data_IF_569431495990
#
_entry.id   IF_569431495990
#
_cell.length_a   1.000
_cell.length_b   1.000
_cell.length_c   1.000
_cell.angle_alpha   90.00
_cell.angle_beta   90.00
_cell.angle_gamma   90.00
#
_symmetry.space_group_name_H-M   'P 1'
#
loop_
_entity.id
_entity.type
_entity.pdbx_description
1 polymer ?
#
# COMPACT_ATOMS: atom_id res chain seq x y z
N UNK A 1 68.21 -20.04 16.34
CA UNK A 1 69.35 -19.92 16.25
C UNK A 1 70.09 -18.68 15.66
N UNK A 2 70.73 -17.98 16.34
CA UNK A 2 72.08 -17.09 15.78
C UNK A 2 71.57 -16.74 14.57
N UNK A 3 71.57 -15.46 14.15
CA UNK A 3 72.84 -14.17 14.12
C UNK A 3 73.56 -13.91 12.58
N UNK A 4 73.57 -12.89 11.53
CA UNK A 4 74.40 -11.79 11.89
C UNK A 4 74.25 -11.29 10.99
N UNK A 5 74.61 -9.50 11.01
CA UNK A 5 75.19 -8.89 10.67
C UNK A 5 75.01 -8.24 8.92
N UNK A 6 75.17 -6.95 8.18
CA UNK A 6 76.46 -5.98 8.50
C UNK A 6 75.39 -4.74 7.55
N UNK A 7 75.63 -3.09 7.50
CA UNK A 7 76.42 -2.32 7.94
C UNK A 7 76.81 -1.02 7.82
N UNK A 8 76.10 0.10 8.68
CA UNK A 8 76.66 1.40 7.91
C UNK A 8 76.49 1.76 6.70
N UNK A 9 76.26 3.21 6.55
CA UNK A 9 77.23 4.64 7.35
C UNK A 9 76.19 6.05 8.24
N UNK A 10 77.00 6.09 8.53
CA UNK A 10 76.85 7.74 9.32
C UNK A 10 77.24 9.00 8.31
N UNK A 11 76.66 10.16 8.66
CA UNK A 11 77.00 11.42 8.84
C UNK A 11 76.51 12.31 9.96
N UNK A 12 77.16 12.98 10.51
CA UNK A 12 76.58 13.29 11.95
C UNK A 12 77.30 15.17 11.79
N UNK A 13 76.37 16.37 11.94
CA UNK A 13 76.23 17.46 12.37
C UNK A 13 75.69 17.80 14.02
N UNK A 14 76.69 18.00 14.83
CA UNK A 14 76.14 18.77 15.88
C UNK A 14 77.02 20.39 15.83
N UNK A 15 75.37 20.90 16.11
CA UNK A 15 75.74 22.56 17.15
C UNK A 15 75.10 22.97 18.27
N UNK A 16 75.28 23.62 18.59
CA UNK A 16 74.33 24.03 19.91
C UNK A 16 73.85 24.98 20.25
N UNK A 17 72.89 24.80 21.42
CA UNK A 17 71.79 25.98 22.18
C UNK A 17 71.94 27.20 21.59
N UNK A 18 70.56 27.95 21.26
CA UNK A 18 69.80 28.64 22.16
C UNK A 18 68.89 28.89 22.56
N UNK A 19 68.61 29.26 24.00
CA UNK A 19 67.41 29.24 24.40
C UNK A 19 66.76 30.23 24.74
N UNK A 20 65.36 30.55 23.40
CA UNK A 20 65.10 32.47 23.73
C UNK A 20 63.85 32.29 24.44
N UNK A 21 63.20 32.70 25.59
CA UNK A 21 61.44 32.47 25.20
C UNK A 21 60.59 33.43 24.49
N UNK A 22 60.06 33.31 23.53
CA UNK A 22 59.38 34.09 22.94
C UNK A 22 57.69 33.50 22.63
N UNK A 23 57.64 33.70 23.47
CA UNK A 23 55.58 33.75 23.08
C UNK A 23 54.85 34.11 22.15
N UNK A 24 55.17 33.54 21.30
CA UNK A 24 54.22 33.46 19.88
C UNK A 24 52.50 33.19 20.00
N UNK A 25 51.56 33.67 20.17
CA UNK A 25 50.52 33.21 20.13
C UNK A 25 50.28 33.36 18.54
N UNK A 26 50.83 32.00 18.43
CA UNK A 26 49.94 31.26 16.63
C UNK A 26 48.62 31.62 16.74
N UNK A 27 47.66 31.95 15.57
CA UNK A 27 46.55 32.25 15.42
C UNK A 27 46.66 31.62 14.29
N UNK A 28 45.79 29.91 14.55
CA UNK A 28 45.46 29.24 13.70
C UNK A 28 44.75 30.28 12.27
N UNK A 29 44.56 29.16 11.75
CA UNK A 29 43.93 29.77 10.22
C UNK A 29 42.34 29.72 11.24
N UNK A 30 41.90 31.10 10.71
CA UNK A 30 40.48 31.08 11.05
C UNK A 30 39.79 30.25 10.24
N UNK A 31 39.13 29.52 11.23
CA UNK A 31 37.64 28.16 10.43
C UNK A 31 36.85 29.17 9.97
N UNK A 32 37.14 29.48 8.12
CA UNK A 32 36.25 29.61 7.27
C UNK A 32 34.65 28.69 7.76
N UNK A 33 33.54 29.94 8.25
CA UNK A 33 32.20 29.47 8.26
C UNK A 33 32.11 28.28 7.38
N UNK A 34 31.75 27.20 7.37
CA UNK A 34 31.16 26.10 6.31
C UNK A 34 29.90 27.20 5.47
N UNK A 35 30.04 27.42 4.37
CA UNK A 35 29.00 28.20 3.96
C UNK A 35 28.16 27.07 4.24
N UNK A 36 27.05 27.03 4.30
CA UNK A 36 25.82 26.62 4.73
C UNK A 36 24.85 27.20 3.70
N UNK A 37 25.09 26.17 1.99
CA UNK A 37 24.79 26.45 1.01
C UNK A 37 22.76 26.93 1.53
N UNK A 38 22.30 27.40 1.22
CA UNK A 38 20.89 27.65 1.36
C UNK A 38 20.03 26.55 0.88
N UNK A 39 19.37 26.24 1.42
CA UNK A 39 18.31 25.11 1.32
C UNK A 39 17.76 25.38 -0.16
N UNK A 40 17.78 23.88 -0.92
CA UNK A 40 17.50 24.03 -2.47
C UNK A 40 16.25 24.40 -2.56
N UNK A 41 16.19 25.76 -3.58
CA UNK A 41 14.27 26.23 -3.86
C UNK A 41 13.61 25.55 -4.45
N UNK A 42 13.66 24.37 -4.88
CA UNK A 42 13.22 23.22 -5.70
C UNK A 42 13.16 21.78 -5.33
N UNK A 43 12.78 21.05 -4.78
CA UNK A 43 12.44 19.73 -4.37
C UNK A 43 13.50 19.23 -5.26
N UNK A 44 13.99 18.01 -5.05
CA UNK A 44 15.14 17.38 -6.18
C UNK A 44 14.43 16.24 -6.58
N UNK A 45 12.98 15.67 -6.44
CA UNK A 45 11.99 14.67 -7.41
C UNK A 45 10.80 15.24 -6.33
N UNK A 46 9.94 14.84 -7.53
CA UNK A 46 8.44 14.89 -6.65
C UNK A 46 7.37 13.63 -6.80
N UNK A 47 6.90 12.88 -5.54
CA UNK A 47 6.39 11.76 -5.45
C UNK A 47 5.27 11.69 -5.54
N UNK A 48 4.25 11.37 -6.60
CA UNK A 48 2.58 11.34 -5.98
C UNK A 48 2.58 9.89 -5.12
N UNK A 49 1.53 10.91 -4.63
CA UNK A 49 0.71 9.82 -3.53
C UNK A 49 -0.43 9.68 -3.63
N UNK A 50 -1.85 8.77 -3.73
CA UNK A 50 -3.19 9.11 -3.10
C UNK A 50 -3.13 7.98 -1.79
N UNK A 51 -3.97 9.04 -0.91
CA UNK A 51 -4.23 8.29 0.68
C UNK A 51 -5.73 8.04 0.52
N UNK A 52 -5.98 6.71 0.67
CA UNK A 52 -7.15 6.09 0.55
C UNK A 52 -8.07 5.75 2.03
N UNK A 53 -8.23 7.09 2.74
CA UNK A 53 -9.32 6.46 3.94
C UNK A 53 -10.34 5.34 4.00
N UNK A 54 -10.33 4.16 3.96
CA UNK A 54 -11.55 2.95 3.90
C UNK A 54 -12.65 3.62 3.70
N UNK A 55 -13.92 3.16 3.12
CA UNK A 55 -15.07 3.30 3.38
C UNK A 55 -15.62 4.55 3.23
N UNK A 56 -16.11 4.77 4.35
CA UNK A 56 -16.88 6.59 4.08
C UNK A 56 -18.36 6.86 3.76
N UNK A 57 -19.06 5.93 3.38
CA UNK A 57 -20.72 5.55 2.91
C UNK A 57 -21.44 5.39 3.95
N UNK A 58 -22.45 4.99 4.09
CA UNK A 58 -23.69 4.25 5.41
C UNK A 58 -24.24 2.80 4.78
N UNK A 59 -24.49 2.31 5.65
CA UNK A 59 -25.31 0.93 5.00
C UNK A 59 -27.01 1.47 5.13
N UNK A 60 -27.07 1.11 3.71
CA UNK A 60 -28.50 1.52 3.41
C UNK A 60 -29.10 -0.24 2.82
N UNK A 61 -30.56 0.43 2.92
CA UNK A 61 -31.74 -0.39 2.03
C UNK A 61 -32.31 0.25 1.04
N UNK A 62 -32.42 -0.56 -0.02
CA UNK A 62 -32.58 -1.83 -0.62
C UNK A 62 -31.00 -1.63 -1.09
N UNK A 63 -30.60 -3.19 -1.80
CA UNK A 63 -29.27 -3.06 -2.72
C UNK A 63 -29.07 -2.16 -3.82
N UNK A 64 -30.22 -2.33 -4.65
CA UNK A 64 -30.50 -1.89 -5.77
C UNK A 64 -30.66 -0.38 -6.20
N UNK A 65 -30.59 0.35 -4.79
CA UNK A 65 -30.46 1.77 -4.89
C UNK A 65 -28.97 2.17 -4.15
N UNK A 66 -28.42 1.79 -3.31
CA UNK A 66 -27.09 1.65 -2.21
C UNK A 66 -25.86 1.29 -2.44
N UNK A 67 -26.35 -0.11 -3.12
CA UNK A 67 -24.94 -1.35 -2.90
C UNK A 67 -23.90 -0.64 -3.93
N UNK A 68 -22.62 -1.70 -3.80
CA UNK A 68 -21.57 -0.78 -4.95
C UNK A 68 -21.23 -2.19 -5.85
N UNK A 69 -20.53 -2.39 -6.78
CA UNK A 69 -20.15 -3.46 -7.63
C UNK A 69 -21.20 -3.59 -8.24
N UNK A 70 -21.06 -2.07 -9.02
CA UNK A 70 -22.07 -1.73 -10.11
C UNK A 70 -22.15 -2.93 -11.43
N UNK A 71 -22.83 -3.78 -11.74
CA UNK A 71 -22.69 -4.75 -13.20
C UNK A 71 -23.79 -4.01 -14.35
N UNK A 72 -23.04 -3.49 -15.45
CA UNK A 72 -23.60 -3.34 -16.70
C UNK A 72 -24.19 -5.30 -17.50
N UNK A 73 -23.96 -5.95 -17.12
CA UNK A 73 -24.80 -7.02 -17.45
C UNK A 73 -26.05 -7.26 -17.05
N UNK A 74 -26.31 -7.13 -15.99
CA UNK A 74 -27.51 -7.23 -14.93
C UNK A 74 -28.58 -6.16 -14.81
N UNK A 75 -27.75 -4.73 -15.07
CA UNK A 75 -27.86 -3.48 -14.79
C UNK A 75 -28.37 -3.42 -13.00
N UNK A 76 -27.26 -3.91 -12.22
CA UNK A 76 -27.12 -4.23 -11.02
C UNK A 76 -26.19 -4.35 -10.08
N UNK A 77 -26.29 -3.47 -8.64
CA UNK A 77 -25.50 -3.79 -7.97
C UNK A 77 -25.00 -5.03 -7.33
N UNK A 78 -24.07 -6.18 -7.31
CA UNK A 78 -23.97 -7.08 -6.84
C UNK A 78 -24.20 -6.88 -5.47
N UNK A 79 -23.19 -6.53 -4.77
CA UNK A 79 -22.66 -6.44 -3.06
C UNK A 79 -23.82 -5.23 -2.50
N UNK A 80 -23.88 -5.46 -1.26
CA UNK A 80 -24.41 -4.23 -0.76
C UNK A 80 -23.16 -3.77 -0.24
N UNK A 81 -23.09 -2.07 0.13
CA UNK A 81 -22.22 -1.39 0.32
C UNK A 81 -22.02 -1.70 1.82
N UNK A 82 -20.27 -2.06 1.53
CA UNK A 82 -19.87 -2.11 3.24
C UNK A 82 -18.72 -0.86 3.09
N UNK A 83 -20.10 -0.23 4.84
CA UNK A 83 -19.76 0.75 5.62
C UNK A 83 -18.71 0.68 6.29
N UNK A 84 -17.73 -0.06 6.41
CA UNK A 84 -16.96 -0.68 7.44
C UNK A 84 -17.30 -0.97 9.12
N UNK A 85 -16.62 -1.51 9.67
CA UNK A 85 -15.96 -1.91 10.79
C UNK A 85 -16.87 -0.97 11.88
N UNK A 86 -17.79 -1.39 12.69
CA UNK A 86 -18.00 -0.25 13.66
C UNK A 86 -18.06 -1.24 15.48
N UNK A 87 -17.45 -0.77 16.45
CA UNK A 87 -17.38 -1.51 17.71
C UNK A 87 -17.18 -0.82 19.11
N UNK A 88 -17.97 -1.16 20.27
CA UNK A 88 -18.10 0.09 21.24
C UNK A 88 -18.46 1.64 20.54
N UNK A 89 -19.16 1.75 19.95
CA UNK A 89 -19.86 3.29 19.36
C UNK A 89 -18.84 4.03 18.35
N UNK A 90 -17.27 3.31 18.11
CA UNK A 90 -16.80 3.60 17.50
C UNK A 90 -16.91 2.94 16.07
N UNK A 91 -16.64 3.66 14.96
CA UNK A 91 -17.08 3.52 12.99
C UNK A 91 -15.17 3.64 12.60
N UNK A 92 -15.22 2.41 11.67
CA UNK A 92 -13.76 2.71 11.06
C UNK A 92 -13.65 4.20 10.30
N UNK A 93 -15.15 4.32 9.67
CA UNK A 93 -14.80 4.87 8.55
C UNK A 93 -14.35 6.73 8.75
N UNK A 94 -14.19 6.54 10.51
CA UNK A 94 -14.76 8.26 11.39
C UNK A 94 -12.84 8.09 11.44
N UNK A 95 -11.95 6.94 12.09
CA UNK A 95 -11.13 6.65 12.61
C UNK A 95 -10.08 6.68 11.67
N UNK A 96 -9.85 6.40 10.19
CA UNK A 96 -9.50 5.92 9.21
C UNK A 96 -9.24 7.32 8.39
N UNK A 97 -10.35 8.28 8.31
CA UNK A 97 -10.38 9.25 7.67
C UNK A 97 -9.51 10.21 8.16
N UNK A 98 -9.40 10.51 9.90
CA UNK A 98 -9.01 11.29 10.44
C UNK A 98 -7.32 11.30 10.76
N UNK A 99 -7.16 9.74 10.71
CA UNK A 99 -5.81 9.65 10.46
C UNK A 99 -5.12 9.95 9.07
N UNK A 100 -6.27 9.50 8.07
CA UNK A 100 -5.55 10.25 6.89
C UNK A 100 -5.62 11.80 6.57
N UNK A 101 -6.35 12.52 7.14
CA UNK A 101 -6.66 13.82 7.21
C UNK A 101 -4.63 14.49 7.85
N UNK A 102 -4.79 13.87 9.30
CA UNK A 102 -3.09 13.78 9.81
C UNK A 102 -1.99 13.80 8.96
N UNK A 103 -2.55 12.36 8.82
CA UNK A 103 -1.25 12.09 7.11
C UNK A 103 -0.92 12.83 6.44
N UNK A 104 -1.58 13.44 5.78
CA UNK A 104 -1.49 14.59 4.66
C UNK A 104 -1.20 15.86 4.85
N UNK A 105 -1.42 16.37 6.43
CA UNK A 105 -0.95 17.41 6.42
C UNK A 105 0.49 17.73 7.31
N UNK A 106 0.84 16.05 7.73
CA UNK A 106 2.50 16.10 7.80
C UNK A 106 3.26 15.65 6.34
N UNK A 107 2.57 15.21 5.22
CA UNK A 107 3.03 15.04 3.92
C UNK A 107 3.21 16.67 3.09
N UNK A 108 2.06 16.86 3.64
CA UNK A 108 2.00 18.83 2.71
C UNK A 108 3.26 19.52 3.06
N UNK A 109 3.46 19.60 4.02
CA UNK A 109 4.70 19.93 4.60
C UNK A 109 6.29 19.95 3.58
N UNK A 110 5.99 18.29 2.85
CA UNK A 110 7.05 18.74 1.95
C UNK A 110 6.62 19.72 0.53
N UNK A 111 6.08 20.23 0.69
CA UNK A 111 5.44 21.25 -0.53
C UNK A 111 6.42 22.62 -0.51
N UNK A 112 6.64 23.22 0.69
CA UNK A 112 7.51 24.31 0.72
C UNK A 112 8.93 24.33 1.55
N UNK A 113 9.86 25.15 1.29
CA UNK A 113 11.29 25.11 2.04
C UNK A 113 10.82 25.43 3.81
N UNK A 114 9.74 25.96 4.06
CA UNK A 114 9.63 26.00 5.51
C UNK A 114 9.02 24.47 5.78
N UNK A 115 8.28 24.35 5.35
CA UNK A 115 7.37 23.01 5.45
C UNK A 115 7.80 21.94 5.94
N UNK A 116 9.07 21.79 4.71
CA UNK A 116 10.20 20.98 4.45
C UNK A 116 11.51 20.53 5.62
N UNK A 117 11.56 21.95 6.53
CA UNK A 117 12.40 21.90 7.78
C UNK A 117 11.25 21.75 9.05
N UNK A 118 10.39 21.83 9.04
CA UNK A 118 9.59 21.24 10.00
C UNK A 118 9.18 19.91 9.42
N UNK A 119 9.01 19.29 8.11
CA UNK A 119 9.26 17.58 8.13
C UNK A 119 10.47 17.05 8.75
N UNK A 120 11.83 17.37 8.37
CA UNK A 120 13.49 17.41 8.67
C UNK A 120 13.42 17.34 9.99
N UNK A 121 12.49 17.89 10.92
CA UNK A 121 12.12 18.07 12.51
C UNK A 121 11.80 16.79 13.00
N UNK A 122 11.00 16.62 12.35
CA UNK A 122 10.00 15.24 12.39
C UNK A 122 10.89 14.16 12.39
N UNK A 123 11.56 14.23 11.38
CA UNK A 123 12.18 13.20 10.56
C UNK A 123 13.56 12.41 11.75
N UNK A 124 14.08 13.61 11.99
CA UNK A 124 14.75 13.06 13.13
C UNK A 124 14.50 12.09 14.31
N UNK A 125 13.91 11.77 14.73
CA UNK A 125 13.16 10.53 15.28
C UNK A 125 14.13 9.45 14.54
N UNK A 126 13.82 9.50 13.41
CA UNK A 126 14.03 8.26 12.63
C UNK A 126 15.64 7.97 11.71
N UNK A 127 15.85 8.73 11.42
CA UNK A 127 17.21 9.25 10.99
C UNK A 127 18.15 9.89 11.32
N UNK A 128 19.59 10.18 11.63
CA UNK A 128 20.48 10.85 12.23
C UNK A 128 20.90 11.48 11.05
N UNK A 129 20.93 11.29 9.77
CA UNK A 129 21.52 11.71 8.28
C UNK A 129 20.44 12.62 7.91
N UNK A 130 21.26 13.93 7.15
CA UNK A 130 20.27 15.11 6.81
C UNK A 130 19.68 14.46 5.38
N UNK A 131 18.49 14.76 5.47
CA UNK A 131 17.57 14.10 4.08
C UNK A 131 17.54 15.66 3.27
N UNK A 132 17.62 15.17 1.72
CA UNK A 132 17.05 15.51 0.98
C UNK A 132 15.68 16.33 0.51
N UNK A 133 15.39 17.28 -0.31
CA UNK A 133 13.69 18.04 -0.40
C UNK A 133 13.51 16.97 -1.21
N UNK A 134 12.36 16.26 -1.03
CA UNK A 134 11.72 15.56 -1.57
C UNK A 134 10.27 15.91 -1.83
N UNK A 135 9.36 15.76 -2.51
CA UNK A 135 8.03 16.69 -2.77
C UNK A 135 6.87 15.64 -2.27
N UNK A 136 6.30 14.97 -1.56
CA UNK A 136 5.21 14.06 -1.92
C UNK A 136 3.86 14.90 -2.32
N UNK A 137 3.15 15.01 -2.98
CA UNK A 137 2.10 15.14 -3.72
C UNK A 137 1.13 14.33 -3.08
N UNK A 138 0.53 14.71 -1.95
CA UNK A 138 -0.74 13.92 -1.10
C UNK A 138 -2.03 14.47 -1.70
N UNK A 139 -3.00 13.58 -2.70
CA UNK A 139 -4.17 13.72 -2.48
C UNK A 139 -5.33 12.53 -1.81
N UNK A 140 -6.46 12.96 -0.98
CA UNK A 140 -7.38 12.13 -0.76
C UNK A 140 -8.57 11.21 -1.71
N UNK A 141 -8.89 10.35 -1.23
CA UNK A 141 -9.85 9.44 -2.30
C UNK A 141 -11.39 10.18 -1.53
N UNK A 142 -11.57 10.83 -0.28
CA UNK A 142 -12.42 11.29 0.40
C UNK A 142 -11.80 12.41 1.45
N UNK A 143 -12.37 13.35 1.71
CA UNK A 143 -12.35 14.40 3.10
C UNK A 143 -13.40 14.39 3.89
N UNK A 144 -14.28 13.71 3.65
CA UNK A 144 -15.84 13.42 4.98
C UNK A 144 -16.32 12.21 4.43
N UNK A 145 -17.02 11.93 5.76
CA UNK A 145 -17.87 10.60 5.94
C UNK A 145 -19.41 11.29 5.73
N UNK A 146 -20.25 10.40 5.30
CA UNK A 146 -21.72 10.44 4.93
C UNK A 146 -22.41 11.18 5.70
N UNK A 147 -22.27 10.97 7.10
CA UNK A 147 -22.92 11.64 8.31
C UNK A 147 -22.64 13.17 8.40
N UNK A 148 -20.98 14.01 7.64
CA UNK A 148 -20.65 14.79 7.10
C UNK A 148 -20.96 15.96 6.64
N UNK A 149 -22.10 15.32 5.87
CA UNK A 149 -22.02 16.06 4.21
C UNK A 149 -23.74 16.63 4.20
N UNK A 150 -23.96 17.55 4.14
CA UNK A 150 -25.22 17.96 3.85
C UNK A 150 -26.24 16.79 2.77
N UNK A 151 -25.39 15.82 1.89
CA UNK A 151 -25.92 15.04 1.89
C UNK A 151 -26.41 13.79 2.59
N UNK A 152 -26.79 13.86 3.68
CA UNK A 152 -27.93 13.46 4.32
C UNK A 152 -29.38 13.39 3.68
N UNK A 153 -29.78 14.47 2.96
CA UNK A 153 -30.66 14.49 1.75
C UNK A 153 -30.27 14.18 0.60
N UNK A 154 -29.46 13.68 0.45
CA UNK A 154 -29.11 12.72 -0.81
C UNK A 154 -29.74 11.66 -1.55
N UNK A 155 -30.57 11.66 -2.41
CA UNK A 155 -30.97 10.56 -3.10
C UNK A 155 -30.03 9.26 -3.19
N UNK A 156 -28.51 9.35 -3.03
CA UNK A 156 -27.37 8.58 -3.17
C UNK A 156 -26.62 9.24 -2.16
N UNK A 157 -26.36 8.53 -0.68
CA UNK A 157 -25.03 9.36 0.40
C UNK A 157 -23.67 7.95 -0.17
N UNK A 158 -23.98 7.16 -0.70
CA UNK A 158 -22.72 6.07 -1.11
C UNK A 158 -22.47 6.46 -2.36
N UNK A 159 -22.45 6.88 -3.35
CA UNK A 159 -22.24 7.25 -4.61
C UNK A 159 -20.61 8.05 -4.54
N UNK A 160 -20.13 9.13 -3.76
CA UNK A 160 -19.07 9.30 -3.69
C UNK A 160 -17.80 8.35 -2.81
N UNK A 161 -18.26 7.31 -1.97
CA UNK A 161 -17.73 6.24 -1.40
C UNK A 161 -17.60 4.99 -2.04
N UNK A 162 -18.31 5.09 -3.40
CA UNK A 162 -18.13 3.64 -4.24
C UNK A 162 -16.85 3.01 -4.60
N UNK A 163 -16.41 1.52 -4.30
CA UNK A 163 -15.21 1.18 -4.37
C UNK A 163 -15.01 1.21 -6.39
N UNK A 164 -15.95 0.82 -6.91
CA UNK A 164 -16.35 0.82 -8.35
C UNK A 164 -17.18 1.75 -9.14
N UNK A 165 -17.25 1.95 -10.29
CA UNK A 165 -18.06 2.94 -10.97
C UNK A 165 -19.34 2.59 -10.99
N UNK A 166 -20.23 3.91 -11.34
CA UNK A 166 -21.34 3.51 -10.78
C UNK A 166 -22.52 4.36 -11.57
N UNK A 167 -23.79 4.20 -11.89
CA UNK A 167 -24.87 5.18 -12.99
C UNK A 167 -25.22 6.25 -11.35
N UNK A 168 -25.04 7.14 -12.16
CA UNK A 168 -25.64 8.71 -11.75
C UNK A 168 -27.34 8.28 -12.01
N UNK A 169 -28.18 7.92 -10.82
CA UNK A 169 -29.45 8.35 -10.42
C UNK A 169 -30.36 8.73 -11.53
N UNK A 170 -30.20 9.77 -11.64
CA UNK A 170 -30.93 11.22 -12.63
C UNK A 170 -30.52 10.70 -14.00
N UNK A 171 -29.00 10.67 -14.46
CA UNK A 171 -28.70 11.01 -16.14
C UNK A 171 -28.42 9.41 -16.18
N UNK A 172 -28.30 8.30 -15.28
CA UNK A 172 -27.60 6.97 -15.76
C UNK A 172 -26.67 7.09 -16.47
N UNK A 173 -25.81 8.58 -16.36
CA UNK A 173 -24.27 8.44 -17.04
C UNK A 173 -23.28 7.55 -16.18
N UNK A 174 -22.09 7.14 -16.42
CA UNK A 174 -21.86 6.25 -15.59
C UNK A 174 -20.23 7.42 -14.80
N UNK A 175 -20.19 7.34 -13.41
CA UNK A 175 -19.94 7.83 -12.58
C UNK A 175 -18.44 7.64 -12.44
N UNK A 176 -17.27 7.95 -12.12
CA UNK A 176 -15.97 7.08 -11.52
C UNK A 176 -16.46 6.87 -9.96
N UNK A 177 -15.60 5.77 -9.56
CA UNK A 177 -15.49 5.63 -8.01
C UNK A 177 -14.22 5.32 -7.75
N UNK A 178 -13.86 5.47 -6.54
CA UNK A 178 -12.41 5.20 -5.57
C UNK A 178 -11.37 4.49 -6.72
N UNK A 179 -11.57 3.42 -7.64
CA UNK A 179 -10.53 2.84 -8.01
C UNK A 179 -10.26 3.66 -9.34
N UNK A 180 -10.99 3.91 -9.88
CA UNK A 180 -11.08 4.88 -11.30
C UNK A 180 -10.52 6.29 -10.73
N UNK A 181 -11.10 6.79 -9.65
CA UNK A 181 -10.51 8.25 -8.99
C UNK A 181 -8.60 8.11 -9.26
N UNK A 182 -8.55 6.94 -8.56
CA UNK A 182 -6.84 6.14 -8.27
C UNK A 182 -6.36 6.16 -9.36
N UNK A 183 -6.30 5.37 -9.90
CA UNK A 183 -5.66 5.48 -11.43
C UNK A 183 -5.85 6.81 -12.63
N UNK A 184 -7.05 7.39 -12.34
CA UNK A 184 -6.68 9.22 -13.06
C UNK A 184 -5.75 10.08 -12.32
N UNK A 185 -5.13 9.61 -11.10
CA UNK A 185 -4.46 10.30 -10.45
C UNK A 185 -3.20 9.89 -10.59
N UNK A 186 -2.76 8.78 -11.39
CA UNK A 186 -1.72 8.53 -11.52
C UNK A 186 -0.53 8.06 -10.61
N UNK A 187 -1.01 7.70 -9.64
CA UNK A 187 0.44 7.69 -8.10
C UNK A 187 1.27 6.82 -8.31
N UNK A 188 2.50 7.41 -7.91
CA UNK A 188 3.20 5.44 -7.74
C UNK A 188 2.92 4.71 -6.31
N UNK A 189 2.22 5.57 -5.18
CA UNK A 189 1.92 4.88 -4.26
C UNK A 189 0.53 4.94 -3.57
N UNK A 190 0.10 4.24 -3.70
CA UNK A 190 -1.44 4.08 -2.69
C UNK A 190 -1.48 3.74 -1.31
N UNK A 191 -1.89 4.58 0.00
CA UNK A 191 -2.02 3.96 0.74
C UNK A 191 -3.15 4.14 1.69
N UNK A 192 -3.91 2.72 1.21
CA UNK A 192 -5.42 2.51 2.12
C UNK A 192 -5.55 2.31 3.58
N UNK A 193 -6.12 2.75 4.17
CA UNK A 193 -6.20 2.85 5.82
C UNK A 193 -7.42 1.89 6.16
N UNK A 194 -7.46 1.40 6.85
CA UNK A 194 -8.33 0.33 7.17
C UNK A 194 -8.26 -0.17 8.66
N UNK A 195 -9.52 -0.79 9.30
CA UNK A 195 -9.91 -1.33 10.68
C UNK A 195 -10.27 -2.54 10.84
N UNK A 196 -9.51 -3.50 10.93
CA UNK A 196 -10.22 -4.78 10.84
C UNK A 196 -10.92 -4.99 12.24
N UNK A 197 -12.51 -5.86 12.70
CA UNK A 197 -12.57 -6.62 13.30
C UNK A 197 -11.45 -7.84 14.49
N UNK A 198 -11.20 -8.26 15.26
CA UNK A 198 -10.73 -8.96 15.72
C UNK A 198 -11.44 -10.16 15.71
N UNK A 199 -11.00 -11.42 15.79
CA UNK A 199 -11.56 -12.76 17.04
C UNK A 199 -11.27 -13.00 18.65
N UNK A 200 -11.57 -13.47 18.88
CA UNK A 200 -11.54 -13.60 20.49
C UNK A 200 -10.44 -14.37 20.92
N UNK A 201 -9.51 -12.88 21.63
CA UNK A 201 -8.01 -13.12 21.91
C UNK A 201 -7.05 -12.27 21.07
N UNK A 202 -7.31 -12.39 19.80
CA UNK A 202 -6.86 -11.51 18.97
C UNK A 202 -5.96 -10.46 19.60
N UNK A 203 -4.58 -10.39 19.66
CA UNK A 203 -3.58 -9.57 20.24
C UNK A 203 -3.25 -8.39 19.92
N UNK A 204 -4.21 -7.67 18.57
CA UNK A 204 -4.72 -6.14 18.24
C UNK A 204 -3.10 -6.12 17.00
N UNK A 205 -3.08 -5.23 16.83
CA UNK A 205 -1.78 -4.84 15.77
C UNK A 205 -1.90 -4.22 14.70
N UNK A 206 -1.27 -4.72 13.64
CA UNK A 206 -1.21 -4.29 12.27
C UNK A 206 -1.54 -5.57 11.31
N UNK A 207 -1.83 -5.48 10.09
CA UNK A 207 -1.57 -6.26 8.94
C UNK A 207 -1.95 -5.65 7.23
N UNK A 208 -1.08 -6.67 6.81
CA UNK A 208 -0.97 -5.84 5.28
C UNK A 208 -2.11 -6.71 4.17
N UNK A 209 -2.82 -6.04 3.41
CA UNK A 209 -3.74 -6.78 2.81
C UNK A 209 -3.26 -6.94 1.23
N UNK A 210 -3.24 -8.28 0.73
CA UNK A 210 -2.70 -9.06 -0.87
C UNK A 210 -3.41 -9.40 -1.33
N UNK A 211 -3.32 -9.27 -2.71
CA UNK A 211 -3.64 -10.01 -3.69
C UNK A 211 -2.31 -10.26 -4.50
N UNK A 212 -2.61 -11.37 -4.99
CA UNK A 212 -1.31 -12.13 -5.93
C UNK A 212 -1.45 -11.50 -7.28
N UNK A 213 -0.71 -11.70 -7.75
CA UNK A 213 -0.17 -11.68 -9.53
C UNK A 213 -1.53 -13.02 -10.09
N UNK A 214 -1.56 -12.59 -11.62
CA UNK A 214 -1.57 -13.85 -12.60
C UNK A 214 -0.85 -15.22 -12.14
N UNK A 215 -0.08 -14.75 -11.94
CA UNK A 215 1.45 -16.26 -11.62
C UNK A 215 0.19 -17.42 -10.75
N UNK A 216 0.30 -17.16 -9.38
CA UNK A 216 -0.44 -17.64 -8.23
C UNK A 216 -1.64 -17.87 -8.48
N UNK A 217 -2.62 -16.88 -9.64
CA UNK A 217 -4.09 -17.33 -9.75
C UNK A 217 -4.24 -18.45 -11.03
N UNK A 218 -3.26 -18.27 -11.44
CA UNK A 218 -3.13 -19.56 -12.63
C UNK A 218 -2.78 -21.09 -11.92
N UNK A 219 -2.16 -20.89 -11.12
CA UNK A 219 -1.15 -22.33 -10.48
C UNK A 219 -2.79 -22.42 -9.78
N UNK A 220 -3.45 -21.80 -8.56
CA UNK A 220 -4.91 -22.14 -8.16
C UNK A 220 -6.09 -22.71 -9.09
N UNK A 221 -5.80 -21.79 -10.47
CA UNK A 221 -6.85 -22.06 -11.78
C UNK A 221 -6.12 -23.96 -12.12
N UNK A 222 -5.31 -23.64 -11.56
CA UNK A 222 -4.38 -25.35 -12.14
C UNK A 222 -4.71 -26.64 -11.45
N UNK A 223 -4.62 -26.48 -9.90
CA UNK A 223 -5.22 -27.08 -8.93
C UNK A 223 -6.80 -27.67 -9.16
N UNK A 224 -7.15 -26.36 -9.37
CA UNK A 224 -8.84 -26.65 -9.73
C UNK A 224 -9.58 -27.65 -10.92
N UNK A 225 -8.66 -27.09 -11.69
CA UNK A 225 -8.22 -28.45 -13.23
C UNK A 225 -7.85 -29.94 -12.90
N UNK A 226 -7.14 -30.12 -12.01
CA UNK A 226 -5.95 -31.40 -11.54
C UNK A 226 -5.10 -31.32 -12.62
N UNK A 227 -4.80 -30.02 -13.21
CA UNK A 227 -3.34 -29.58 -13.69
C UNK A 227 -2.00 -29.95 -12.75
N UNK A 228 -2.24 -29.13 -11.63
CA UNK A 228 -1.11 -29.12 -10.43
C UNK A 228 -2.02 -29.99 -9.20
N UNK A 229 -0.74 -30.62 -8.48
CA UNK A 229 -1.02 -31.47 -7.26
C UNK A 229 -1.68 -29.85 -6.32
N UNK A 230 -2.04 -30.08 -4.94
CA UNK A 230 -2.50 -28.98 -4.03
C UNK A 230 -0.78 -28.80 -3.53
N UNK A 231 0.04 -29.41 -3.46
CA UNK A 231 1.12 -28.85 -2.85
C UNK A 231 1.70 -27.69 -2.98
N UNK A 232 1.75 -27.48 -4.45
CA UNK A 232 1.90 -25.86 -5.11
C UNK A 232 1.14 -24.87 -4.51
N UNK A 233 0.03 -25.28 -3.81
CA UNK A 233 -0.16 -24.01 -2.72
C UNK A 233 0.17 -24.31 -1.50
N UNK A 234 0.23 -25.56 -0.95
CA UNK A 234 0.64 -25.63 0.75
C UNK A 234 1.72 -25.50 0.93
N UNK A 235 2.84 -25.66 0.30
CA UNK A 235 4.24 -25.43 0.28
C UNK A 235 4.69 -24.30 -0.09
N UNK A 236 3.75 -22.91 -0.79
CA UNK A 236 3.84 -21.75 -0.59
C UNK A 236 3.79 -20.77 0.00
N UNK A 237 4.58 -19.38 -0.38
CA UNK A 237 4.44 -18.54 0.85
C UNK A 237 2.78 -18.08 0.73
N UNK A 238 1.78 -18.53 -0.16
CA UNK A 238 0.49 -17.74 -0.10
C UNK A 238 -0.65 -19.13 0.64
N UNK A 239 -0.06 -20.10 1.09
CA UNK A 239 -0.24 -20.97 1.79
C UNK A 239 -1.78 -20.96 3.27
N UNK A 240 -1.03 -19.43 3.24
CA UNK A 240 -1.64 -18.97 4.62
C UNK A 240 -3.14 -17.83 4.11
N UNK A 241 -3.81 -18.64 3.31
CA UNK A 241 -5.10 -17.99 2.31
C UNK A 241 -6.13 -17.47 3.24
N UNK A 242 -6.92 -16.73 3.63
CA UNK A 242 -7.94 -16.28 4.64
C UNK A 242 -9.06 -17.03 4.11
N UNK A 243 -9.56 -17.19 5.38
CA UNK A 243 -11.08 -18.26 5.07
C UNK A 243 -12.12 -17.40 5.55
N UNK A 244 -12.59 -16.99 4.14
CA UNK A 244 -13.91 -16.52 4.29
C UNK A 244 -14.90 -17.12 4.11
N UNK A 245 -14.92 -18.32 3.47
CA UNK A 245 -16.16 -19.04 3.31
C UNK A 245 -15.64 -20.37 4.55
N UNK A 246 -17.12 -20.52 5.24
CA UNK A 246 -16.98 -20.94 7.18
C UNK A 246 -16.72 -22.62 6.32
N UNK A 247 -16.32 -23.54 7.19
CA UNK A 247 -16.11 -24.90 6.40
C UNK A 247 -15.08 -25.20 5.12
N UNK A 248 -14.87 -24.31 4.70
CA UNK A 248 -13.56 -24.49 3.36
C UNK A 248 -12.62 -24.46 4.12
N UNK A 249 -11.63 -25.21 3.64
CA UNK A 249 -9.96 -25.44 3.85
C UNK A 249 -9.54 -23.48 2.83
N UNK A 250 -8.06 -23.23 3.69
CA UNK A 250 -7.11 -22.54 2.81
C UNK A 250 -7.12 -22.82 1.52
N UNK A 251 -7.09 -24.00 0.99
CA UNK A 251 -6.81 -23.86 -0.70
C UNK A 251 -7.81 -23.52 -1.13
N UNK A 252 -9.30 -24.05 -0.50
CA UNK A 252 -10.77 -23.92 -1.15
C UNK A 252 -11.08 -22.64 -1.66
N UNK A 253 -10.82 -21.58 -0.68
CA UNK A 253 -11.20 -20.51 -0.10
C UNK A 253 -10.04 -19.57 -1.48
N UNK A 254 -8.52 -20.06 -1.33
CA UNK A 254 -7.85 -19.56 -2.49
C UNK A 254 -8.29 -20.48 -4.32
N UNK A 255 -8.75 -21.33 -4.24
CA UNK A 255 -9.47 -21.48 -5.71
C UNK A 255 -10.24 -20.74 -5.69
N UNK A 256 -11.69 -20.69 -4.53
CA UNK A 256 -12.59 -20.04 -5.28
C UNK A 256 -12.28 -18.71 -5.54
N UNK A 257 -11.30 -18.06 -4.89
CA UNK A 257 -10.73 -16.67 -5.42
C UNK A 257 -10.32 -16.53 -7.08
N UNK A 258 -9.40 -17.94 -7.18
CA UNK A 258 -9.16 -18.06 -8.41
C UNK A 258 -10.22 -17.88 -9.64
N UNK A 259 -11.50 -18.73 -9.74
CA UNK A 259 -12.96 -18.70 -10.07
C UNK A 259 -13.00 -17.45 -10.16
N UNK A 260 -13.36 -16.39 -9.30
CA UNK A 260 -13.84 -15.10 -9.36
C UNK A 260 -12.59 -13.99 -9.07
N UNK A 261 -11.70 -14.30 -9.80
CA UNK A 261 -10.24 -13.43 -10.32
C UNK A 261 -10.72 -13.49 -12.08
N UNK A 262 -11.21 -15.24 -12.50
CA UNK A 262 -10.33 -15.26 -13.49
C UNK A 262 -11.96 -14.38 -14.37
N UNK A 263 -13.00 -15.19 -13.50
CA UNK A 263 -14.21 -15.18 -14.78
C UNK A 263 -15.55 -14.59 -14.12
N UNK A 264 -15.10 -14.06 -12.58
CA UNK A 264 -16.23 -12.96 -11.88
C UNK A 264 -17.61 -14.34 -11.13
N UNK A 265 -16.79 -15.60 -11.15
CA UNK A 265 -18.09 -16.44 -10.66
C UNK A 265 -17.57 -17.13 -9.80
N UNK A 266 -18.05 -17.58 -8.50
CA UNK A 266 -17.88 -19.01 -7.48
C UNK A 266 -17.96 -20.41 -8.12
N UNK A 267 -16.90 -20.89 -7.61
CA UNK A 267 -16.89 -22.24 -7.57
C UNK A 267 -18.06 -23.04 -6.86
N UNK A 268 -18.56 -24.16 -7.53
CA UNK A 268 -20.06 -25.26 -6.48
C UNK A 268 -18.65 -25.85 -5.90
N UNK A 269 -19.09 -26.30 -4.19
CA UNK A 269 -18.57 -27.01 -3.33
C UNK A 269 -17.69 -27.92 -3.47
N UNK A 270 -17.33 -28.65 -4.70
CA UNK A 270 -16.39 -29.04 -5.28
C UNK A 270 -14.75 -28.46 -5.57
N UNK A 271 -15.03 -26.71 -6.00
CA UNK A 271 -13.79 -26.36 -6.91
C UNK A 271 -13.76 -26.63 -8.12
N UNK A 272 -14.38 -27.37 -8.62
CA UNK A 272 -14.55 -27.87 -10.07
C UNK A 272 -15.32 -27.25 -11.41
N UNK A 273 -16.71 -27.00 -10.35
CA UNK A 273 -17.92 -26.63 -11.54
C UNK A 273 -18.19 -25.17 -11.47
N UNK A 274 -18.62 -23.74 -12.18
CA UNK A 274 -19.19 -22.80 -11.69
C UNK A 274 -20.44 -23.35 -11.11
N UNK A 275 -20.64 -21.84 -9.68
CA UNK A 275 -21.96 -21.87 -9.31
C UNK A 275 -22.38 -20.60 -10.45
N UNK A 276 -23.36 -20.98 -11.29
CA UNK A 276 -23.93 -20.36 -11.91
C UNK A 276 -24.71 -19.07 -10.96
N UNK A 277 -25.05 -18.97 -9.87
CA UNK A 277 -26.13 -17.92 -9.08
C UNK A 277 -25.05 -17.18 -8.12
N UNK A 278 -23.83 -17.57 -8.18
CA UNK A 278 -22.95 -16.55 -7.53
C UNK A 278 -21.80 -15.96 -8.31
N UNK A 279 -22.53 -14.96 -8.88
CA UNK A 279 -21.75 -14.05 -9.56
C UNK A 279 -21.18 -12.48 -9.17
N UNK A 280 -19.67 -12.22 -9.23
CA UNK A 280 -18.91 -11.12 -8.70
C UNK A 280 -18.69 -10.52 -9.52
N UNK A 281 -18.98 -10.52 -10.72
CA UNK A 281 -19.01 -9.53 -12.03
C UNK A 281 -17.42 -9.53 -12.73
N UNK A 282 -17.32 -9.04 -13.73
CA UNK A 282 -15.93 -8.66 -14.59
C UNK A 282 -15.61 -7.78 -13.85
N UNK A 283 -15.12 -7.57 -13.07
CA UNK A 283 -14.51 -6.21 -12.03
C UNK A 283 -13.83 -5.56 -12.62
N UNK A 284 -12.79 -5.82 -13.85
CA UNK A 284 -11.85 -5.07 -14.60
C UNK A 284 -13.05 -4.13 -15.75
N UNK A 285 -14.13 -4.63 -15.92
CA UNK A 285 -14.80 -3.93 -16.42
C UNK A 285 -15.42 -2.80 -16.19
N UNK A 286 -15.00 -2.94 -14.29
CA UNK A 286 -16.67 -2.38 -13.57
C UNK A 286 -15.84 -0.70 -13.49
N UNK A 287 -14.81 -0.49 -13.45
CA UNK A 287 -13.95 0.96 -14.04
C UNK A 287 -13.52 1.39 -15.10
N UNK A 288 -13.24 2.55 -14.69
CA UNK A 288 -12.94 3.39 -16.03
C UNK A 288 -11.44 3.68 -15.85
N UNK A 289 -10.60 3.18 -16.84
CA UNK A 289 -9.50 2.75 -17.36
C UNK A 289 -9.09 2.44 -18.65
N UNK A 290 -7.88 2.72 -18.67
CA UNK A 290 -7.14 2.28 -20.33
C UNK A 290 -6.98 0.37 -20.69
N UNK A 291 -7.42 -0.41 -19.50
CA UNK A 291 -7.52 -1.72 -19.16
C UNK A 291 -8.51 -2.33 -19.74
N UNK A 292 -9.52 -1.40 -19.41
CA UNK A 292 -10.78 -2.19 -19.68
C UNK A 292 -11.16 -2.51 -21.37
N UNK A 293 -11.64 -3.32 -21.42
CA UNK A 293 -12.48 -3.98 -22.46
C UNK A 293 -12.79 -3.05 -23.36
N UNK A 294 -13.20 -3.73 -24.71
CA UNK A 294 -13.95 -2.59 -25.78
C UNK A 294 -15.17 -2.52 -25.28
N UNK A 295 -16.22 -1.33 -25.96
CA UNK A 295 -17.81 -1.41 -25.90
C UNK A 295 -18.25 -2.30 -26.41
N UNK A 296 -19.49 -3.04 -26.67
CA UNK A 296 -19.91 -4.21 -26.91
C UNK A 296 -19.57 -5.44 -26.14
N UNK A 297 -18.57 -5.30 -24.80
CA UNK A 297 -17.93 -6.45 -24.58
C UNK A 297 -19.37 -7.41 -23.39
N UNK A 298 -19.98 -6.04 -23.09
CA UNK A 298 -21.46 -6.69 -22.32
C UNK A 298 -22.16 -7.85 -23.48
N UNK A 299 -22.31 -8.01 -24.43
CA UNK A 299 -22.89 -8.74 -25.46
C UNK A 299 -22.33 -10.25 -25.40
N UNK A 300 -20.89 -9.51 -25.71
CA UNK A 300 -19.79 -11.22 -25.62
C UNK A 300 -20.09 -11.80 -24.39
N UNK A 301 -20.04 -11.13 -23.03
CA UNK A 301 -20.27 -12.12 -21.53
C UNK A 301 -21.79 -12.58 -21.56
N UNK A 302 -22.71 -12.01 -22.16
CA UNK A 302 -24.19 -12.23 -22.31
C UNK A 302 -24.06 -14.12 -23.18
N UNK A 303 -23.33 -13.77 -24.14
CA UNK A 303 -23.17 -15.10 -24.95
C UNK A 303 -22.47 -16.09 -24.72
N UNK A 304 -21.05 -15.63 -23.73
CA UNK A 304 -20.21 -16.42 -23.21
C UNK A 304 -19.58 -17.45 -24.46
N UNK A 305 -19.20 -18.68 -23.93
CA UNK A 305 -18.62 -19.63 -24.90
C UNK A 305 -16.99 -19.68 -24.61
N UNK A 306 -16.16 -19.84 -24.90
CA UNK A 306 -14.17 -19.90 -25.07
C UNK A 306 -14.06 -18.18 -24.98
N UNK A 307 -13.30 -18.08 -23.88
CA UNK A 307 -13.13 -16.42 -24.15
C UNK A 307 -12.54 -15.96 -22.75
N UNK A 308 -12.70 -14.69 -22.66
CA UNK A 308 -12.28 -14.39 -21.34
C UNK A 308 -13.11 -13.72 -20.84
N UNK A 309 -14.82 -13.91 -21.15
CA UNK A 309 -16.02 -14.38 -20.46
C UNK A 309 -16.84 -15.52 -20.22
N UNK A 310 -15.45 -16.28 -20.21
CA UNK A 310 -16.04 -18.26 -20.09
C UNK A 310 -16.35 -18.31 -18.58
N UNK A 311 -17.41 -18.62 -18.38
CA UNK A 311 -18.00 -19.52 -17.28
C UNK A 311 -17.42 -20.37 -16.82
N UNK A 312 -16.42 -20.82 -17.45
CA UNK A 312 -15.35 -22.13 -16.52
C UNK A 312 -14.17 -22.09 -16.95
N UNK A 313 -13.11 -22.04 -16.19
CA UNK A 313 -11.49 -22.46 -15.98
C UNK A 313 -11.41 -23.32 -17.49
N UNK A 314 -12.19 -24.57 -17.95
CA UNK A 314 -11.48 -25.13 -19.24
C UNK A 314 -11.74 -24.28 -20.76
N UNK A 315 -12.59 -23.43 -20.58
CA UNK A 315 -12.87 -23.22 -21.55
C UNK A 315 -12.78 -21.17 -21.27
N UNK A 316 -12.08 -20.91 -20.29
CA UNK A 316 -11.53 -19.72 -20.15
C UNK A 316 -10.11 -19.33 -20.54
N UNK A 317 -9.91 -18.08 -21.68
CA UNK A 317 -8.48 -17.72 -22.00
C UNK A 317 -8.55 -15.96 -21.61
N UNK A 318 -7.29 -16.06 -21.36
CA UNK A 318 -6.54 -14.60 -20.70
C UNK A 318 -5.89 -13.68 -21.78
N UNK A 319 -6.79 -13.26 -22.28
CA UNK A 319 -6.92 -11.91 -23.62
C UNK A 319 -7.65 -11.01 -23.63
N UNK A 320 -7.02 -10.10 -24.25
CA UNK A 320 -7.48 -8.66 -23.47
C UNK A 320 -6.40 -7.57 -23.20
N UNK A 321 -6.50 -6.50 -22.80
CA UNK A 321 -5.84 -5.40 -21.96
C UNK A 321 -5.67 -5.80 -20.79
N UNK A 322 -6.76 -6.04 -20.23
CA UNK A 322 -6.54 -6.35 -19.08
C UNK A 322 -5.35 -7.56 -18.57
N UNK A 323 -5.68 -8.47 -19.36
CA UNK A 323 -4.94 -9.83 -18.97
C UNK A 323 -3.37 -9.45 -19.42
N UNK A 324 -3.18 -9.07 -20.58
CA UNK A 324 -1.79 -8.74 -21.09
C UNK A 324 -1.14 -7.71 -19.95
N UNK A 325 -1.72 -6.93 -18.95
CA UNK A 325 -1.05 -6.10 -18.06
C UNK A 325 -1.24 -7.28 -17.08
N UNK A 326 -1.95 -7.81 -16.73
CA UNK A 326 -1.64 -8.45 -15.11
C UNK A 326 -0.75 -10.00 -15.64
N UNK A 327 -0.21 -10.08 -16.95
CA UNK A 327 0.68 -11.26 -17.28
C UNK A 327 2.26 -10.68 -17.30
N UNK A 328 2.24 -8.87 -17.07
CA UNK A 328 3.23 -8.14 -17.43
C UNK A 328 4.16 -8.56 -16.20
N UNK A 329 5.74 -7.94 -16.39
CA UNK A 329 6.38 -7.41 -15.43
C UNK A 329 6.12 -6.98 -14.04
N UNK A 330 5.56 -5.65 -14.24
CA UNK A 330 5.30 -4.84 -13.21
C UNK A 330 4.21 -5.24 -12.35
N UNK A 331 3.49 -6.60 -12.69
CA UNK A 331 2.54 -6.76 -11.96
C UNK A 331 2.81 -8.29 -11.05
N UNK A 332 3.99 -9.02 -11.42
CA UNK A 332 4.99 -9.51 -10.67
C UNK A 332 5.40 -9.11 -9.49
N UNK A 333 6.48 -7.97 -10.19
CA UNK A 333 7.07 -6.82 -9.32
C UNK A 333 6.20 -6.19 -8.63
N UNK A 334 5.08 -6.31 -8.64
CA UNK A 334 4.42 -5.43 -7.49
C UNK A 334 3.55 -6.39 -6.47
N UNK A 335 2.86 -7.39 -6.99
CA UNK A 335 2.49 -8.59 -6.32
C UNK A 335 3.13 -10.25 -6.03
N UNK A 336 4.23 -10.27 -6.72
CA UNK A 336 4.68 -11.80 -6.64
C UNK A 336 5.63 -11.67 -5.40
N UNK A 337 7.07 -11.69 -6.34
CA UNK A 337 8.20 -11.64 -5.87
C UNK A 337 8.36 -10.22 -5.18
N UNK A 338 9.28 -10.16 -3.98
CA UNK A 338 9.44 -9.28 -2.81
C UNK A 338 10.48 -9.49 -2.01
N UNK A 339 10.78 -8.46 -1.45
CA UNK A 339 12.51 -8.10 -0.48
C UNK A 339 11.37 -8.68 1.14
N UNK A 340 10.25 -9.19 1.16
CA UNK A 340 9.09 -9.88 2.10
C UNK A 340 9.79 -11.64 1.42
N UNK A 341 10.11 -12.06 0.31
CA UNK A 341 9.97 -13.44 -0.13
C UNK A 341 8.65 -13.23 -0.81
N UNK A 342 7.43 -12.69 -0.61
CA UNK A 342 6.55 -12.72 -1.45
C UNK A 342 5.66 -11.46 -1.10
N UNK A 343 4.78 -11.34 -2.79
CA UNK A 343 3.31 -10.12 -2.20
C UNK A 343 4.10 -9.25 -3.04
N UNK A 344 5.39 -8.98 -3.31
CA UNK A 344 6.11 -7.91 -4.12
C UNK A 344 6.59 -6.44 -3.67
N UNK A 345 6.39 -5.51 -4.25
CA UNK A 345 6.70 -4.51 -3.53
C UNK A 345 5.55 -3.80 -2.90
N UNK A 346 4.05 -4.50 -3.06
CA UNK A 346 2.96 -3.92 -2.51
C UNK A 346 3.16 -4.67 -1.09
N UNK A 347 3.25 -5.52 -0.80
CA UNK A 347 3.96 -6.25 0.64
C UNK A 347 4.74 -5.32 1.39
N UNK A 348 6.05 -5.73 0.66
CA UNK A 348 7.31 -4.58 1.10
C UNK A 348 6.44 -2.95 1.56
N UNK A 349 5.91 -2.83 0.61
CA UNK A 349 5.25 -1.23 0.90
C UNK A 349 4.25 -1.10 2.44
N UNK A 350 3.66 -2.31 2.26
CA UNK A 350 2.47 -2.17 3.43
C UNK A 350 3.39 -2.27 4.92
N UNK A 351 4.73 -3.87 4.72
CA UNK A 351 5.62 -3.64 5.70
C UNK A 351 6.22 -2.69 6.47
N UNK A 352 6.80 -2.31 5.59
CA UNK A 352 7.99 -1.10 5.74
C UNK A 352 6.83 0.23 6.44
N UNK A 353 6.10 1.16 5.87
CA UNK A 353 4.45 1.11 7.16
C UNK A 353 4.53 0.87 8.50
N UNK A 354 4.01 -0.17 8.48
CA UNK A 354 3.54 -0.38 9.90
C UNK A 354 4.85 -0.67 10.09
N UNK A 355 6.48 -1.02 10.24
CA UNK A 355 7.56 -0.86 10.75
C UNK A 355 7.63 0.30 11.27
N UNK A 356 7.53 1.55 10.38
CA UNK A 356 7.52 2.64 11.00
C UNK A 356 6.88 3.16 12.18
N UNK A 357 5.34 2.89 12.03
CA UNK A 357 4.74 3.04 12.95
C UNK A 357 4.80 2.21 14.28
N UNK A 358 5.71 1.11 14.19
CA UNK A 358 6.06 0.33 15.39
C UNK A 358 7.12 1.28 16.04
N UNK A 359 8.07 1.16 15.49
CA UNK A 359 9.22 2.49 15.49
C UNK A 359 8.92 3.76 16.20
N UNK A 360 8.11 4.26 15.66
CA UNK A 360 7.80 5.63 15.51
C UNK A 360 7.21 5.82 17.27
N UNK A 361 5.61 5.25 17.05
CA UNK A 361 5.32 5.07 18.87
C UNK A 361 6.16 4.49 20.21
N UNK A 362 7.24 3.64 19.60
CA UNK A 362 8.18 3.17 20.63
C UNK A 362 9.25 4.51 20.83
N UNK A 363 9.74 5.08 20.18
CA UNK A 363 10.37 6.37 20.11
C UNK A 363 10.15 7.56 20.62
N UNK A 364 9.18 7.47 19.97
CA UNK A 364 8.96 8.72 21.02
C UNK A 364 7.84 8.78 22.08
N UNK A 365 8.45 9.31 23.22
CA UNK A 365 8.29 9.73 24.27
C UNK A 365 7.03 10.73 24.73
N UNK A 366 5.90 10.07 25.23
CA UNK A 366 5.34 10.95 25.87
C UNK A 366 4.72 11.03 27.44
N UNK A 367 4.13 12.08 27.97
CA UNK A 367 4.30 12.13 29.56
C UNK A 367 3.04 11.12 29.79
N UNK A 368 2.41 11.04 29.42
CA UNK A 368 1.11 10.06 29.14
C UNK A 368 1.61 8.52 28.91
N UNK A 369 1.45 7.41 30.18
CA UNK A 369 1.74 6.19 29.65
C UNK A 369 0.84 6.04 28.67
N UNK A 370 1.34 5.24 27.06
CA UNK A 370 0.14 4.69 26.42
C UNK A 370 0.54 3.22 26.72
N UNK A 371 -0.21 2.03 25.78
CA UNK A 371 0.25 0.94 25.39
C UNK A 371 0.99 1.04 24.08
N UNK A 372 2.09 -0.11 24.41
CA UNK A 372 2.83 -0.26 23.31
C UNK A 372 1.92 -0.99 22.17
N UNK A 373 2.18 -1.25 20.94
CA UNK A 373 1.88 -1.32 19.65
C UNK A 373 1.69 -2.98 19.51
N UNK A 374 0.74 -3.45 19.07
CA UNK A 374 0.64 -5.13 18.91
C UNK A 374 1.12 -5.22 17.53
N UNK A 375 1.88 -6.62 17.48
CA UNK A 375 2.36 -6.97 16.33
C UNK A 375 2.26 -6.64 15.31
N UNK A 376 3.19 -7.07 14.38
CA UNK A 376 2.78 -7.10 12.35
C UNK A 376 2.01 -8.46 12.26
N UNK A 377 1.17 -8.50 12.04
CA UNK A 377 0.41 -10.19 11.84
C UNK A 377 0.77 -10.14 10.48
N UNK A 378 0.60 -11.67 10.12
CA UNK A 378 0.47 -12.11 8.78
C UNK A 378 -0.78 -11.50 8.02
N UNK A 379 -0.13 -11.39 6.49
CA UNK A 379 -0.94 -10.70 5.51
C UNK A 379 -2.36 -10.90 5.50
N UNK A 380 -3.51 -10.93 4.96
CA UNK A 380 -5.23 -11.08 4.91
C UNK A 380 -4.39 -11.11 3.28
N UNK A 381 -4.81 -12.66 2.38
CA UNK A 381 -4.61 -13.04 1.99
C UNK A 381 -5.96 -13.30 0.52
N UNK A 382 -6.71 -12.42 -0.42
CA UNK A 382 -7.44 -12.82 -1.22
C UNK A 382 -7.33 -12.27 -2.83
N UNK A 383 -8.40 -12.71 -3.50
CA UNK A 383 -9.03 -11.54 -4.68
C UNK A 383 -9.09 -9.74 -4.39
N UNK A 384 -8.33 -9.56 -3.67
CA UNK A 384 -9.08 -7.43 -3.60
C UNK A 384 -9.01 -6.96 -4.37
N UNK A 385 -9.87 -6.29 -4.30
CA UNK A 385 -10.16 -5.50 -5.77
C UNK A 385 -9.01 -4.41 -5.74
N UNK A 386 -8.67 -3.18 -4.38
CA UNK A 386 -7.77 -2.41 -5.00
C UNK A 386 -6.51 -2.56 -5.06
N UNK A 387 -5.75 -3.43 -4.57
CA UNK A 387 -4.21 -4.21 -4.85
C UNK A 387 -4.14 -4.17 -6.16
N UNK A 388 -5.24 -4.85 -6.91
CA UNK A 388 -5.39 -5.65 -7.74
C UNK A 388 -5.98 -4.61 -9.33
N UNK A 389 -6.68 -3.41 -9.43
CA UNK A 389 -7.01 -2.57 -10.32
C UNK A 389 -6.70 -1.34 -10.15
N UNK A 390 -5.48 -0.90 -9.47
CA UNK A 390 -5.04 0.22 -8.93
C UNK A 390 -3.55 -0.01 -10.14
N UNK A 391 -3.59 0.72 -10.76
CA UNK A 391 -2.21 0.56 -11.63
C UNK A 391 -0.99 1.74 -10.59
N UNK A 392 -0.65 1.20 -9.34
CA UNK A 392 0.32 1.95 -8.48
C UNK A 392 0.92 0.58 -7.27
N UNK A 393 2.26 1.11 -6.70
CA UNK A 393 2.33 0.19 -5.65
C UNK A 393 1.20 0.24 -4.26
N UNK A 394 0.71 -0.75 -3.92
CA UNK A 394 -0.52 -0.66 -2.70
C UNK A 394 -0.03 -0.56 -1.69
N UNK A 395 0.42 -0.10 -0.75
CA UNK A 395 0.33 0.21 1.09
C UNK A 395 -1.09 0.06 1.57
N UNK A 396 -1.91 -1.23 1.69
CA UNK A 396 -3.44 -1.77 1.98
C UNK A 396 -2.22 -1.83 3.51
N UNK A 397 -3.38 -1.24 4.35
CA UNK A 397 -3.27 -1.10 5.90
C UNK A 397 -4.33 -1.57 6.72
N UNK A 398 -4.22 -2.83 7.44
CA UNK A 398 -5.42 -3.24 8.46
C UNK A 398 -4.25 -2.37 9.81
N UNK A 399 -4.51 -1.09 9.85
CA UNK A 399 -3.36 -0.18 10.83
C UNK A 399 -4.02 -0.45 12.32
N UNK A 400 -5.13 -1.63 12.91
CA UNK A 400 -5.12 -1.40 14.13
C UNK A 400 -6.79 -2.07 13.37
N UNK A 401 -6.63 -2.72 15.25
CA UNK A 401 -8.41 -3.87 15.16
C UNK A 401 -9.11 -2.59 16.17
N UNK A 402 -10.50 -2.40 15.66
CA UNK A 402 -11.06 -1.36 16.02
C UNK A 402 -11.59 -2.15 17.49
N UNK A 403 -12.38 -3.52 17.94
CA UNK A 403 -12.57 -3.61 19.11
C UNK A 403 -10.92 -3.31 20.39
N UNK A 404 -9.96 -3.47 19.59
CA UNK A 404 -9.08 -3.96 20.90
C UNK A 404 -8.88 -2.08 21.27
N UNK A 405 -8.62 -1.97 22.37
CA UNK A 405 -9.15 -0.91 23.29
C UNK A 405 -7.12 -0.14 23.02
N UNK A 406 -6.52 -1.04 23.16
CA UNK A 406 -4.84 -0.35 22.51
C UNK A 406 -4.50 -0.22 21.38
N UNK A 407 -5.28 -0.69 20.37
CA UNK A 407 -5.13 -0.14 19.29
C UNK A 407 -5.33 1.19 19.17
N UNK A 408 -7.13 1.32 19.41
CA UNK A 408 -7.65 2.40 19.42
C UNK A 408 -7.29 4.05 19.98
N UNK A 409 -6.69 3.50 21.18
CA UNK A 409 -6.17 4.32 22.20
C UNK A 409 -4.48 5.27 21.29
N UNK A 410 -4.29 4.05 20.41
CA UNK A 410 -2.90 4.62 19.52
C UNK A 410 -3.30 5.25 18.85
N UNK A 411 -4.61 5.00 17.77
CA UNK A 411 -5.60 5.49 16.57
C UNK A 411 -5.96 6.93 16.79
N UNK A 412 -6.14 7.05 18.46
CA UNK A 412 -7.01 8.30 18.80
C UNK A 412 -6.37 9.31 19.49
N UNK A 413 -5.59 8.63 20.47
CA UNK A 413 -4.66 9.92 21.47
C UNK A 413 -3.46 10.05 21.25
N UNK A 414 -3.24 9.04 20.25
CA UNK A 414 -1.50 9.25 19.56
C UNK A 414 -1.65 9.33 18.51
N UNK A 415 -3.02 9.87 17.32
CA UNK A 415 -2.76 9.35 15.47
C UNK A 415 -1.54 10.40 15.09
N UNK A 416 -1.24 11.36 15.65
CA UNK A 416 -0.54 12.56 15.30
C UNK A 416 1.01 11.54 14.77
N UNK A 417 1.37 10.93 15.61
CA UNK A 417 2.59 10.16 16.20
C UNK A 417 2.01 8.31 15.11
N UNK A 418 1.53 8.25 14.80
CA UNK A 418 0.99 6.87 13.75
C UNK A 418 1.01 7.66 12.69
N UNK A 419 0.50 8.85 12.29
CA UNK A 419 0.33 9.59 11.24
C UNK A 419 2.07 10.25 10.07
N UNK A 420 2.69 10.68 11.47
CA UNK A 420 3.87 11.30 11.65
C UNK A 420 5.04 10.21 11.31
N UNK A 421 4.43 8.64 11.64
CA UNK A 421 5.38 7.78 11.41
C UNK A 421 5.09 6.93 9.80
N UNK A 422 3.77 6.94 9.76
CA UNK A 422 3.34 6.75 8.44
C UNK A 422 3.85 7.83 7.03
N UNK A 423 3.93 9.37 7.42
CA UNK A 423 4.62 9.98 6.45
C UNK A 423 5.76 9.84 6.02
N UNK A 424 7.17 9.56 7.84
CA UNK A 424 8.18 9.04 7.38
C UNK A 424 8.41 7.95 6.96
N UNK A 425 7.80 6.71 6.62
CA UNK A 425 7.72 5.58 5.90
C UNK A 425 7.21 5.80 4.10
N UNK A 426 6.42 6.38 4.35
CA UNK A 426 5.99 7.10 2.89
C UNK A 426 7.29 8.06 2.01
N UNK A 427 8.26 8.77 2.89
CA UNK A 427 9.51 9.22 2.39
C UNK A 427 10.49 8.45 2.19
N UNK A 428 10.48 7.01 3.41
CA UNK A 428 11.50 6.35 3.27
C UNK A 428 11.23 5.37 1.87
N UNK A 429 10.09 4.74 1.35
CA UNK A 429 9.49 4.14 0.16
C UNK A 429 10.25 4.83 -0.85
N UNK A 430 9.51 6.26 -1.03
CA UNK A 430 10.60 7.59 -1.86
C UNK A 430 12.10 7.56 -2.07
N UNK A 431 12.46 7.66 -1.32
CA UNK A 431 13.91 8.30 -1.43
C UNK A 431 14.90 6.80 -0.90
N UNK A 432 14.17 6.77 0.14
CA UNK A 432 15.82 5.83 1.11
C UNK A 432 16.09 6.40 2.78
N UNK A 433 15.92 6.04 4.13
CA UNK A 433 16.72 6.73 4.68
C UNK A 433 17.62 6.57 5.36
N UNK A 434 18.64 6.31 6.26
CA UNK A 434 19.72 5.11 7.06
C UNK A 434 18.51 5.56 8.73
N UNK A 435 18.52 4.41 9.13
CA UNK A 435 17.35 4.21 10.29
C UNK A 435 18.64 4.17 11.35
N UNK A 436 17.90 4.66 12.50
CA UNK A 436 18.61 4.71 13.78
C UNK A 436 18.39 3.23 14.16
N UNK A 437 19.93 2.81 14.42
CA UNK A 437 19.57 1.25 15.53
C UNK A 437 19.22 1.67 16.54
N UNK A 438 18.25 0.44 17.16
CA UNK A 438 17.06 0.05 18.57
C UNK A 438 17.01 -1.43 18.13
N UNK A 439 16.96 -1.37 19.41
CA UNK A 439 16.43 -2.63 20.09
C UNK A 439 14.95 -2.87 20.33
N UNK A 440 14.44 -2.88 18.66
CA UNK A 440 12.97 -3.18 18.93
C UNK A 440 12.44 -3.95 18.15
N UNK A 441 11.19 -4.82 18.13
CA UNK A 441 11.19 -6.08 17.56
C UNK A 441 10.32 -5.94 16.18
N UNK A 442 10.38 -4.64 15.74
CA UNK A 442 10.30 -4.13 14.35
C UNK A 442 10.99 -2.86 14.50
N UNK A 443 12.10 -3.21 13.47
CA UNK A 443 13.53 -2.13 12.86
C UNK A 443 12.87 -2.00 11.35
N UNK A 444 12.61 -0.38 10.92
CA UNK A 444 12.55 -0.21 9.22
C UNK A 444 13.46 -0.65 8.54
N UNK A 445 13.86 -1.01 7.34
CA UNK A 445 14.37 -1.45 6.86
C UNK A 445 15.46 0.19 6.09
N UNK A 446 14.44 1.05 6.11
CA UNK A 446 15.19 2.62 5.33
C UNK A 446 15.20 2.20 4.19
N UNK A 447 14.53 1.42 3.26
CA UNK A 447 15.41 1.06 1.73
C UNK A 447 14.00 1.68 0.96
N UNK A 448 14.47 2.58 0.12
CA UNK A 448 13.57 2.86 -1.47
C UNK A 448 12.97 2.01 -1.88
N UNK A 449 11.84 1.47 -2.37
CA UNK A 449 11.26 0.67 -3.44
C UNK A 449 12.54 1.14 -5.15
N UNK A 450 12.44 0.17 -6.20
CA UNK A 450 13.15 0.72 -7.25
C UNK A 450 12.21 1.10 -8.16
N UNK A 451 11.60 2.61 -7.82
CA UNK A 451 10.84 3.10 -8.45
C UNK A 451 10.84 2.97 -10.60
N UNK A 452 12.49 3.05 -10.63
CA UNK A 452 13.04 3.21 -12.24
C UNK A 452 13.04 1.54 -12.47
N UNK A 453 12.74 0.78 -12.24
CA UNK A 453 11.98 -0.13 -12.73
C UNK A 453 10.33 -0.18 -13.12
N UNK A 454 9.90 0.62 -12.84
CA UNK A 454 7.91 0.73 -13.14
C UNK A 454 8.46 2.44 -14.23
N UNK A 455 9.53 2.97 -14.07
CA UNK A 455 9.00 4.97 -14.74
C UNK A 455 10.06 4.29 -15.82
N UNK A 456 10.52 3.52 -15.94
CA UNK A 456 11.63 2.85 -17.75
C UNK A 456 10.71 1.57 -17.76
N UNK A 457 9.75 1.11 -18.41
CA UNK A 457 9.12 -0.44 -18.74
C UNK A 457 9.78 -0.36 -20.53
N UNK A 458 9.60 -1.84 -20.83
CA UNK A 458 10.09 -1.85 -22.38
C UNK A 458 9.41 -0.46 -23.06
N UNK A 459 9.91 -0.05 -24.37
CA UNK A 459 9.58 1.19 -25.27
C UNK A 459 9.23 2.27 -24.47
N UNK A 460 9.78 2.80 -23.35
CA UNK A 460 9.95 3.75 -22.74
C UNK A 460 9.01 4.17 -21.96
N UNK A 461 7.81 3.23 -21.81
CA UNK A 461 6.75 3.53 -21.33
C UNK A 461 6.38 3.35 -19.50
N UNK A 462 6.18 5.00 -18.92
CA UNK A 462 5.88 4.74 -17.32
C UNK A 462 4.92 4.32 -16.95
N UNK A 463 5.30 3.07 -16.13
CA UNK A 463 4.14 1.82 -16.10
C UNK A 463 3.11 3.34 -15.04
N UNK A 464 3.27 3.88 -14.58
CA UNK A 464 2.22 4.69 -13.39
C UNK A 464 0.88 5.59 -13.83
N UNK A 465 1.67 6.29 -15.24
CA UNK A 465 1.21 7.05 -16.03
C UNK A 465 -0.22 6.39 -17.09
N UNK A 466 0.10 5.14 -17.43
CA UNK A 466 -0.45 4.74 -18.54
C UNK A 466 -2.31 4.49 -17.76
N UNK A 467 -2.43 4.61 -16.83
CA UNK A 467 -4.09 3.87 -16.24
C UNK A 467 -5.20 5.27 -16.52
N UNK A 468 -4.52 6.35 -16.52
CA UNK A 468 -5.59 7.82 -16.18
C UNK A 468 -6.11 8.70 -17.48
N UNK A 469 -5.74 7.47 -18.41
CA UNK A 469 -6.40 7.44 -19.99
C UNK A 469 -7.66 7.01 -20.47
#
# INVERSE_FOLDING_TARGET
>A
MRLFRNSFYHSAFIIFFVLVPATVAIAGPERTPEVENPPPETPIKTFKVVLDPGHGGADLKPKEDHGDKYDPISDKYLELYKSGASAKGRKERVIVLELAKELKEILDLTKTPEGFATFRSYMKSFTNDEIPWVRIDSVMTRTENAEEREYAASEDPNAPYRLFDYPDKKTKKIKPGRISFINREKPHLVVSLHLNPSYKEHPGGMAAVLSPSYRTFYVLKGISEGRYAEEKFTESPWSEWMVFKEGWSKLQNAVADAWIYFHGYWPNRSGKKTDLSAFEGYRQNMITWKYKDLPGWEELARLGGKGPYSKTHKNFVAEGKFWEREKGEPELWRREDGREGFGGDNHYASAELMRFVQYGLRKRKTEEEFPEPGPINKPYLSTYALPTFINAISAYLEIGYIDKEKDMILMTKRRKDVAISLAAGVYSLAHGIKIKQQDYPYVPTGKKINWKRYENLKDGVNYFQIAGE
#
